data_IF_943563445593
#
_entry.id   IF_943563445593
#
_cell.length_a   1.000
_cell.length_b   1.000
_cell.length_c   1.000
_cell.angle_alpha   90.00
_cell.angle_beta   90.00
_cell.angle_gamma   90.00
#
_symmetry.space_group_name_H-M   'P 1'
#
loop_
_entity.id
_entity.type
_entity.pdbx_description
1 polymer ?
#
# COMPACT_ATOMS: atom_id res chain seq x y z
N UNK A 1 17.46 -11.04 13.64
CA UNK A 1 18.03 -9.66 14.26
C UNK A 1 17.23 -9.35 15.40
N UNK A 2 17.79 -9.44 16.70
CA UNK A 2 17.05 -9.39 17.78
C UNK A 2 17.66 -7.97 17.92
N UNK A 3 17.07 -6.92 17.47
CA UNK A 3 17.00 -5.65 17.88
C UNK A 3 15.85 -5.17 19.00
N UNK A 4 16.03 -5.14 19.93
CA UNK A 4 14.91 -4.73 20.98
C UNK A 4 13.97 -3.86 20.46
N UNK A 5 12.71 -3.83 20.70
CA UNK A 5 11.23 -3.37 20.50
C UNK A 5 11.78 -1.63 20.99
N UNK A 6 12.40 -1.94 21.59
CA UNK A 6 12.79 -0.49 22.84
C UNK A 6 12.93 0.71 21.58
N UNK A 7 14.25 0.08 20.63
CA UNK A 7 15.28 1.54 20.34
C UNK A 7 13.99 1.49 19.09
N UNK A 8 13.06 0.88 17.99
CA UNK A 8 12.09 1.41 17.55
C UNK A 8 11.65 2.67 18.17
N UNK A 9 10.97 3.00 18.75
CA UNK A 9 10.43 4.37 19.64
C UNK A 9 11.23 5.33 19.55
N UNK A 10 13.09 5.64 19.38
CA UNK A 10 13.14 6.80 18.85
C UNK A 10 13.94 6.60 17.68
N UNK A 11 13.26 6.32 16.34
CA UNK A 11 13.44 6.29 15.19
C UNK A 11 12.67 7.78 14.65
N UNK A 12 13.33 8.56 14.16
CA UNK A 12 12.88 9.60 13.58
C UNK A 12 12.76 9.15 11.93
N UNK A 13 12.40 10.19 11.04
CA UNK A 13 12.18 10.08 9.64
C UNK A 13 13.45 9.16 8.94
N UNK A 14 14.50 9.15 8.91
CA UNK A 14 15.73 9.03 8.20
C UNK A 14 15.52 7.57 9.08
N UNK A 15 15.73 7.43 10.18
CA UNK A 15 15.72 6.20 10.99
C UNK A 15 14.86 5.25 10.30
N UNK A 16 13.38 5.49 9.55
CA UNK A 16 12.40 4.54 9.21
C UNK A 16 13.04 4.25 7.70
N UNK A 17 13.69 5.03 6.91
CA UNK A 17 13.82 4.76 5.82
C UNK A 17 15.55 3.79 5.65
N UNK A 18 16.22 4.21 6.83
CA UNK A 18 17.36 3.30 6.95
C UNK A 18 17.08 2.26 7.71
N UNK A 19 16.30 1.81 8.20
CA UNK A 19 15.54 0.33 8.51
C UNK A 19 14.85 -0.63 7.74
N UNK A 20 14.26 0.53 6.87
CA UNK A 20 13.44 -0.18 5.44
C UNK A 20 14.27 -0.94 4.86
N UNK A 21 15.45 0.05 4.16
CA UNK A 21 16.81 -0.10 2.71
C UNK A 21 17.38 -1.13 3.88
N UNK A 22 17.89 -1.40 5.23
CA UNK A 22 18.44 -2.34 5.69
C UNK A 22 17.32 -3.85 5.85
N UNK A 23 16.30 -3.87 5.65
CA UNK A 23 15.36 -5.22 5.48
C UNK A 23 15.48 -5.47 4.36
N UNK A 24 14.82 -4.85 3.31
CA UNK A 24 14.97 -5.18 1.63
C UNK A 24 16.17 -5.52 1.07
N UNK A 25 17.31 -4.49 1.54
CA UNK A 25 18.94 -5.43 1.26
C UNK A 25 19.19 -6.28 1.86
N UNK A 26 18.86 -7.32 3.12
CA UNK A 26 19.14 -8.42 4.11
C UNK A 26 18.58 -9.02 3.41
N UNK A 27 17.42 -9.19 3.15
CA UNK A 27 16.17 -10.31 2.38
C UNK A 27 16.07 -9.86 0.73
N UNK A 28 16.68 -9.23 -0.25
CA UNK A 28 16.67 -9.24 -0.95
C UNK A 28 16.74 -10.26 -2.29
N UNK A 29 16.70 -11.45 -1.40
CA UNK A 29 16.24 -12.63 -2.62
C UNK A 29 14.97 -12.96 -2.57
N UNK A 30 14.38 -13.24 -1.24
CA UNK A 30 13.19 -13.53 -1.14
C UNK A 30 12.18 -12.33 -1.75
N UNK A 31 12.21 -10.65 -1.49
CA UNK A 31 12.15 -9.78 -2.14
C UNK A 31 12.29 -9.99 -4.25
N UNK A 32 13.11 -10.16 -4.26
CA UNK A 32 13.34 -10.20 -5.71
C UNK A 32 12.39 -11.62 -6.18
N UNK A 33 12.35 -12.33 -5.88
CA UNK A 33 11.68 -13.71 -5.88
C UNK A 33 9.71 -13.00 -6.02
N UNK A 34 9.46 -11.93 -4.86
CA UNK A 34 7.91 -11.50 -5.05
C UNK A 34 7.82 -10.81 -6.17
N UNK A 35 8.89 -9.98 -6.10
CA UNK A 35 9.01 -9.08 -7.47
C UNK A 35 9.05 -9.32 -8.62
N UNK A 36 9.17 -10.80 -8.95
CA UNK A 36 9.20 -11.43 -10.13
C UNK A 36 7.75 -12.02 -9.85
N UNK A 37 7.51 -12.80 -9.01
CA UNK A 37 6.02 -13.82 -8.77
C UNK A 37 4.91 -12.70 -9.23
N UNK A 38 4.98 -11.66 -8.22
CA UNK A 38 3.22 -10.87 -7.73
C UNK A 38 3.69 -9.77 -8.71
N UNK A 39 4.66 -8.84 -8.45
CA UNK A 39 4.83 -7.80 -8.78
C UNK A 39 4.68 -7.53 -10.66
N UNK A 40 5.24 -8.06 -10.97
CA UNK A 40 5.73 -7.91 -12.60
C UNK A 40 4.61 -8.60 -13.47
N UNK A 41 4.12 -9.83 -12.73
CA UNK A 41 2.23 -9.89 -13.53
C UNK A 41 1.31 -9.00 -13.24
N UNK A 42 1.32 -8.21 -12.10
CA UNK A 42 0.35 -7.41 -11.78
C UNK A 42 0.58 -5.82 -12.66
N UNK A 43 2.15 -5.62 -13.12
CA UNK A 43 2.18 -5.02 -14.15
C UNK A 43 1.68 -5.02 -15.64
N UNK A 44 2.11 -6.33 -16.01
CA UNK A 44 1.69 -6.91 -17.14
C UNK A 44 -0.18 -6.70 -17.41
N UNK A 45 -0.60 -6.84 -16.17
CA UNK A 45 -2.16 -7.19 -16.15
C UNK A 45 -2.64 -5.77 -16.29
N UNK A 46 -1.59 -4.29 -15.84
CA UNK A 46 -2.21 -2.86 -15.96
C UNK A 46 -1.62 -2.74 -17.12
N UNK A 47 -0.50 -2.78 -18.14
CA UNK A 47 -0.37 -2.42 -19.38
C UNK A 47 -1.27 -2.85 -20.11
N UNK A 48 -1.56 -4.42 -19.81
CA UNK A 48 -3.13 -4.92 -20.58
C UNK A 48 -4.46 -4.16 -20.67
N UNK A 49 -4.71 -3.46 -19.30
CA UNK A 49 -5.51 -2.86 -19.22
C UNK A 49 -5.49 -1.30 -19.41
N UNK A 50 -4.35 -0.53 -19.91
CA UNK A 50 -4.62 0.45 -20.34
C UNK A 50 -4.28 0.15 -21.74
N UNK A 51 -3.78 -0.63 -22.69
CA UNK A 51 -4.10 -0.99 -23.75
C UNK A 51 -5.39 -1.59 -24.41
N UNK A 52 -6.34 -2.43 -23.72
CA UNK A 52 -7.87 -2.07 -23.97
C UNK A 52 -8.64 -0.64 -23.71
N UNK A 53 -7.87 0.04 -22.81
CA UNK A 53 -8.47 1.14 -22.61
C UNK A 53 -8.84 2.16 -24.05
N UNK A 54 -7.35 2.12 -24.56
CA UNK A 54 -6.88 2.93 -25.73
C UNK A 54 -7.37 2.47 -26.94
N UNK A 55 -8.18 1.08 -27.08
CA UNK A 55 -8.75 0.23 -27.97
C UNK A 55 -9.79 0.83 -27.67
N UNK A 56 -10.70 1.30 -26.54
CA UNK A 56 -12.09 1.26 -26.68
C UNK A 56 -12.04 2.66 -26.62
N UNK A 57 -11.21 3.45 -26.56
CA UNK A 57 -11.37 4.97 -27.22
C UNK A 57 -11.89 5.46 -28.37
N UNK A 58 -11.49 4.26 -28.99
CA UNK A 58 -11.15 4.36 -30.67
C UNK A 58 -12.36 3.54 -31.49
N UNK A 59 -12.71 2.77 -30.99
CA UNK A 59 -14.53 1.72 -31.23
C UNK A 59 -15.55 2.91 -30.82
N UNK A 60 -16.48 2.61 -31.76
CA UNK A 60 -17.88 3.41 -31.74
C UNK A 60 -18.68 2.83 -30.52
N UNK A 61 -19.30 3.74 -30.13
CA UNK A 61 -20.30 3.95 -28.70
C UNK A 61 -21.56 2.93 -28.67
N UNK A 62 -21.48 1.95 -29.94
CA UNK A 62 -22.79 1.06 -29.74
C UNK A 62 -22.28 -0.22 -29.22
N UNK A 63 -21.07 -0.33 -28.32
CA UNK A 63 -21.37 -1.44 -27.46
C UNK A 63 -20.17 -1.05 -26.25
N UNK A 64 -20.68 0.36 -25.99
CA UNK A 64 -19.72 0.89 -24.59
C UNK A 64 -19.92 0.00 -23.49
N UNK A 65 -21.16 -0.47 -22.87
CA UNK A 65 -21.39 -0.73 -21.96
C UNK A 65 -20.63 -1.91 -22.02
N UNK A 66 -20.28 -3.05 -22.59
CA UNK A 66 -19.31 -4.36 -22.61
C UNK A 66 -17.72 -4.05 -22.47
N UNK A 67 -17.48 -2.82 -22.85
CA UNK A 67 -16.15 -2.22 -22.87
C UNK A 67 -16.21 -2.13 -21.44
N UNK A 68 -16.61 -0.96 -20.92
CA UNK A 68 -17.01 -0.32 -19.64
C UNK A 68 -16.95 -1.66 -18.45
N UNK A 69 -17.94 -2.78 -18.87
CA UNK A 69 -17.64 -3.87 -18.28
C UNK A 69 -16.63 -4.59 -17.72
N UNK A 70 -15.85 -5.03 -18.98
CA UNK A 70 -14.43 -5.53 -18.98
C UNK A 70 -13.40 -4.81 -18.37
N UNK A 71 -13.53 -3.69 -18.60
CA UNK A 71 -12.53 -2.26 -17.60
C UNK A 71 -12.78 -2.51 -16.05
N UNK A 72 -14.43 -2.61 -15.97
CA UNK A 72 -14.37 -2.58 -14.39
C UNK A 72 -13.78 -3.90 -13.68
N UNK A 73 -13.77 -5.00 -14.58
CA UNK A 73 -13.24 -6.75 -14.28
C UNK A 73 -12.09 -6.47 -14.06
N UNK A 74 -11.17 -5.58 -15.10
CA UNK A 74 -9.90 -5.49 -14.69
C UNK A 74 -9.18 -4.64 -13.86
N UNK A 75 -10.11 -3.38 -13.49
CA UNK A 75 -9.61 -2.52 -12.44
C UNK A 75 -9.56 -3.84 -11.41
N UNK A 76 -11.06 -4.77 -10.89
CA UNK A 76 -11.18 -5.44 -9.91
C UNK A 76 -10.31 -6.50 -9.69
N UNK A 77 -9.84 -7.22 -10.72
CA UNK A 77 -8.76 -8.03 -10.85
C UNK A 77 -7.30 -7.50 -9.78
N UNK A 78 -6.83 -6.07 -10.92
CA UNK A 78 -5.69 -5.69 -10.61
C UNK A 78 -5.74 -5.33 -9.05
N UNK A 79 -6.60 -4.75 -8.80
CA UNK A 79 -7.40 -4.53 -6.77
C UNK A 79 -6.90 -4.87 -6.57
N UNK A 80 -7.49 -6.50 -6.67
CA UNK A 80 -7.52 -8.11 -5.97
C UNK A 80 -6.13 -8.51 -5.85
N UNK A 81 -5.32 -8.34 -6.97
CA UNK A 81 -4.37 -9.08 -6.88
C UNK A 81 -2.95 -7.81 -6.23
N UNK A 82 -3.38 -7.16 -6.29
CA UNK A 82 -2.22 -5.92 -5.50
C UNK A 82 -2.41 -5.95 -4.30
N UNK A 83 -3.67 -6.63 -3.72
CA UNK A 83 -4.16 -6.65 -2.11
C UNK A 83 -3.17 -8.00 -1.71
N UNK A 84 -2.97 -8.94 -2.88
CA UNK A 84 -2.54 -10.18 -2.10
C UNK A 84 -1.11 -9.83 -2.02
N UNK A 85 -0.86 -9.25 -2.75
CA UNK A 85 0.78 -8.25 -3.09
C UNK A 85 1.43 -7.99 -1.88
N UNK A 86 0.41 -7.26 -1.21
CA UNK A 86 0.19 -6.39 0.33
C UNK A 86 0.37 -7.53 1.76
N UNK A 87 -0.36 -8.39 1.42
CA UNK A 87 -0.75 -9.34 2.23
C UNK A 87 0.57 -10.53 2.04
N UNK A 88 1.27 -10.64 1.16
CA UNK A 88 2.56 -11.18 0.73
C UNK A 88 3.50 -10.78 1.54
N UNK A 89 3.38 -9.66 1.24
CA UNK A 89 5.06 -8.91 1.48
C UNK A 89 4.52 -8.11 3.07
N UNK A 90 3.50 -8.08 3.63
CA UNK A 90 3.50 -8.28 5.13
C UNK A 90 3.72 -8.96 5.81
N UNK A 91 3.22 -10.38 5.50
CA UNK A 91 3.40 -11.76 5.95
C UNK A 91 4.34 -12.06 6.25
N UNK A 92 5.81 -12.08 4.97
CA UNK A 92 6.91 -12.17 4.85
C UNK A 92 7.75 -11.29 5.47
N UNK A 93 7.24 -9.87 5.97
CA UNK A 93 7.97 -8.73 7.06
C UNK A 93 7.79 -9.58 8.15
N UNK A 94 6.27 -9.64 8.58
CA UNK A 94 5.84 -10.53 9.78
C UNK A 94 7.14 -12.11 10.46
N UNK A 95 7.32 -12.54 9.22
CA UNK A 95 7.82 -13.85 9.40
C UNK A 95 9.28 -13.34 9.79
N UNK A 96 9.67 -12.37 9.40
CA UNK A 96 11.29 -11.80 9.34
C UNK A 96 11.45 -11.39 10.82
N UNK A 97 10.65 -10.92 11.27
CA UNK A 97 10.25 -10.49 12.87
C UNK A 97 10.52 -11.41 13.73
N UNK A 98 9.68 -12.45 13.32
CA UNK A 98 9.28 -13.88 14.28
C UNK A 98 10.11 -14.98 14.11
N UNK A 99 11.26 -15.06 13.62
CA UNK A 99 12.05 -16.21 13.16
C UNK A 99 11.25 -17.32 13.23
N UNK A 100 10.11 -17.47 12.79
CA UNK A 100 9.51 -18.95 12.94
C UNK A 100 9.53 -19.70 11.48
N UNK A 101 10.00 -21.23 11.29
CA UNK A 101 9.74 -21.44 10.47
C UNK A 101 8.26 -22.14 9.97
N UNK A 102 7.86 -21.78 8.74
CA UNK A 102 6.60 -21.92 8.17
C UNK A 102 5.84 -22.81 7.19
N UNK A 103 5.32 -24.13 7.40
CA UNK A 103 4.57 -25.18 7.17
C UNK A 103 3.30 -24.70 5.83
N UNK A 104 3.70 -25.01 4.61
CA UNK A 104 2.37 -24.50 3.50
C UNK A 104 1.18 -25.20 4.10
N UNK A 105 0.62 -25.89 4.66
CA UNK A 105 -0.69 -26.50 4.74
C UNK A 105 -1.57 -25.16 5.94
N UNK A 106 -0.18 -24.74 6.71
CA UNK A 106 -0.75 -23.65 7.47
C UNK A 106 -1.00 -22.45 6.95
N UNK A 107 -0.48 -22.44 6.26
CA UNK A 107 -0.10 -20.76 5.19
C UNK A 107 -0.97 -20.74 3.85
N UNK A 108 -1.98 -21.73 3.59
CA UNK A 108 -3.59 -21.79 2.68
C UNK A 108 -4.11 -21.78 3.63
N UNK A 109 -4.54 -22.23 4.75
CA UNK A 109 -5.97 -22.05 5.46
C UNK A 109 -5.44 -20.56 6.45
N UNK A 110 -4.73 -19.80 6.56
CA UNK A 110 -4.56 -19.13 7.27
C UNK A 110 -4.81 -17.63 6.42
N UNK A 111 -4.00 -17.88 4.59
CA UNK A 111 -4.16 -17.14 3.74
C UNK A 111 -5.81 -17.02 3.25
N UNK A 112 -6.66 -18.34 3.21
CA UNK A 112 -8.18 -17.73 3.19
C UNK A 112 -8.85 -16.97 3.90
N UNK A 113 -8.44 -17.16 5.34
CA UNK A 113 -8.72 -16.68 6.32
C UNK A 113 -8.94 -14.92 6.62
N UNK A 114 -7.73 -14.25 6.57
CA UNK A 114 -6.54 -13.27 5.78
C UNK A 114 -7.47 -12.77 4.47
N UNK A 115 -7.70 -13.50 3.69
CA UNK A 115 -8.15 -12.62 2.36
C UNK A 115 -9.88 -12.77 2.66
N UNK A 116 -10.55 -13.17 2.94
CA UNK A 116 -11.76 -12.74 3.53
C UNK A 116 -11.83 -11.73 4.28
N UNK A 117 -11.34 -12.09 5.82
CA UNK A 117 -11.00 -10.45 6.00
C UNK A 117 -10.36 -8.96 5.56
N UNK A 118 -9.26 -9.07 4.64
CA UNK A 118 -8.87 -7.93 3.87
C UNK A 118 -10.01 -7.69 2.87
N UNK A 119 -10.72 -8.68 2.05
CA UNK A 119 -11.97 -8.09 1.15
C UNK A 119 -12.72 -7.22 1.97
N UNK A 120 -13.38 -7.24 3.39
CA UNK A 120 -14.27 -6.97 3.87
C UNK A 120 -13.78 -5.14 4.12
N UNK A 121 -12.63 -5.18 4.33
CA UNK A 121 -11.78 -3.75 4.45
C UNK A 121 -11.85 -2.97 3.74
N UNK A 122 -11.19 -3.55 2.81
CA UNK A 122 -11.16 -3.20 1.43
C UNK A 122 -13.06 -2.89 0.78
N UNK A 123 -13.99 -3.49 1.10
CA UNK A 123 -15.20 -2.86 0.01
C UNK A 123 -15.44 -1.46 1.07
N UNK A 124 -15.16 -1.65 2.10
CA UNK A 124 -14.99 -0.24 2.93
C UNK A 124 -14.78 1.13 2.19
N UNK A 125 -13.46 0.77 2.12
CA UNK A 125 -12.57 1.37 1.91
C UNK A 125 -12.50 2.22 0.26
N UNK A 126 -13.39 0.74 -0.30
CA UNK A 126 -13.30 1.43 -1.87
C UNK A 126 -15.50 2.11 -1.90
N UNK A 127 -16.11 1.47 -0.68
CA UNK A 127 -17.29 2.88 -0.81
C UNK A 127 -16.91 3.91 -0.36
N UNK A 128 -16.00 4.20 0.58
CA UNK A 128 -15.82 5.25 1.49
C UNK A 128 -15.18 6.03 0.29
N UNK A 129 -13.85 5.64 -0.58
CA UNK A 129 -13.31 6.51 -1.63
C UNK A 129 -14.18 6.54 -2.80
N UNK A 130 -15.53 5.94 -3.13
CA UNK A 130 -15.96 5.91 -3.95
C UNK A 130 -17.45 7.30 -3.86
N UNK A 131 -17.91 7.28 -2.14
CA UNK A 131 -18.96 8.44 -1.74
C UNK A 131 -18.09 9.59 -1.72
N UNK A 132 -16.49 9.55 -1.97
CA UNK A 132 -16.03 11.33 -1.59
C UNK A 132 -15.77 11.78 -2.89
N UNK A 133 -15.68 10.52 -4.45
CA UNK A 133 -15.47 11.22 -5.57
C UNK A 133 -17.28 11.23 -6.02
N UNK A 134 -18.11 10.75 -6.12
CA UNK A 134 -19.48 11.28 -6.41
C UNK A 134 -19.46 12.37 -5.28
N UNK A 135 -19.19 12.53 -4.41
CA UNK A 135 -19.34 14.00 -3.88
C UNK A 135 -18.57 15.38 -4.83
N UNK A 136 -17.34 15.06 -5.06
CA UNK A 136 -16.46 15.79 -5.25
C UNK A 136 -17.10 15.83 -6.96
N UNK A 137 -17.60 15.04 -7.88
CA UNK A 137 -18.74 15.39 -8.77
C UNK A 137 -19.64 15.96 -8.52
N UNK A 138 -20.38 16.04 -7.68
CA UNK A 138 -21.49 16.93 -7.36
C UNK A 138 -20.86 18.67 -7.30
N UNK A 139 -20.03 19.09 -6.73
CA UNK A 139 -19.98 19.74 -6.55
C UNK A 139 -18.76 20.55 -7.76
N UNK A 140 -18.46 19.53 -8.43
CA UNK A 140 -18.04 20.37 -10.16
C UNK A 140 -19.14 20.66 -10.61
N UNK A 141 -20.05 19.70 -10.52
CA UNK A 141 -21.17 20.14 -11.45
C UNK A 141 -21.94 21.37 -11.06
N UNK A 142 -22.22 21.39 -9.81
CA UNK A 142 -22.38 22.49 -9.40
C UNK A 142 -21.79 23.81 -9.39
N UNK A 143 -20.42 24.00 -9.48
CA UNK A 143 -19.40 25.37 -9.79
C UNK A 143 -19.41 25.52 -11.37
N UNK A 144 -19.78 24.17 -12.34
CA UNK A 144 -20.21 24.49 -13.72
C UNK A 144 -21.49 24.98 -13.95
N UNK A 145 -22.75 24.96 -13.16
CA UNK A 145 -23.83 25.19 -13.52
C UNK A 145 -23.88 26.70 -12.91
N UNK A 146 -22.65 27.17 -11.73
CA UNK A 146 -22.89 28.61 -11.10
C UNK A 146 -22.10 29.23 -12.52
N UNK A 147 -21.43 28.85 -13.22
CA UNK A 147 -20.43 29.44 -13.92
C UNK A 147 -21.16 30.07 -15.38
N UNK A 148 -21.87 28.83 -15.75
CA UNK A 148 -23.04 29.48 -16.92
C UNK A 148 -23.82 30.87 -16.55
N UNK A 149 -24.41 30.57 -15.52
CA UNK A 149 -25.64 31.12 -14.87
C UNK A 149 -25.22 33.06 -14.22
N UNK A 150 -23.76 33.05 -14.39
CA UNK A 150 -23.17 34.12 -13.53
C UNK A 150 -21.76 34.31 -14.55
N UNK A 151 -21.70 34.41 -15.55
CA UNK A 151 -20.41 35.20 -16.69
C UNK A 151 -20.01 36.21 -16.24
N UNK A 152 -20.26 36.95 -15.03
CA UNK A 152 -19.36 38.42 -15.07
C UNK A 152 -18.91 37.81 -13.97
N UNK A 153 -18.11 36.99 -13.14
CA UNK A 153 -17.08 36.79 -12.00
C UNK A 153 -15.96 35.86 -11.81
N UNK A 154 -15.31 36.15 -13.21
CA UNK A 154 -14.93 34.63 -13.70
C UNK A 154 -13.54 34.71 -12.28
N UNK A 155 -13.21 35.79 -11.69
CA UNK A 155 -11.81 35.79 -10.99
C UNK A 155 -12.19 34.90 -9.67
N UNK A 156 -13.63 35.11 -9.37
CA UNK A 156 -13.91 34.72 -7.97
C UNK A 156 -14.44 33.29 -7.84
N UNK A 157 -14.99 32.86 -9.39
CA UNK A 157 -14.69 31.44 -9.77
C UNK A 157 -13.46 30.82 -9.40
N UNK A 158 -12.83 30.98 -10.12
CA UNK A 158 -11.41 30.14 -10.55
C UNK A 158 -11.08 30.44 -9.09
N UNK A 159 -10.87 31.65 -8.54
CA UNK A 159 -10.12 31.28 -7.02
C UNK A 159 -10.97 30.04 -6.43
N UNK A 160 -12.71 30.00 -6.44
CA UNK A 160 -13.01 29.14 -5.35
C UNK A 160 -12.44 27.43 -6.04
N UNK A 161 -12.86 27.32 -7.50
CA UNK A 161 -12.67 26.01 -8.29
C UNK A 161 -11.36 25.52 -7.39
N UNK A 162 -10.04 26.62 -7.54
CA UNK A 162 -8.76 26.20 -7.22
C UNK A 162 -9.01 25.60 -6.38
N UNK A 163 -9.77 26.37 -5.05
CA UNK A 163 -9.42 25.66 -3.42
C UNK A 163 -9.99 24.66 -3.46
N UNK A 164 -11.32 24.74 -3.69
CA UNK A 164 -12.24 23.03 -3.76
C UNK A 164 -11.15 22.27 -4.74
N UNK A 165 -10.78 22.59 -6.03
CA UNK A 165 -9.45 21.33 -6.40
C UNK A 165 -8.46 20.99 -5.45
N UNK A 166 -7.71 21.67 -4.13
CA UNK A 166 -6.58 21.35 -3.61
C UNK A 166 -7.41 20.86 -2.41
N UNK A 167 -8.50 21.27 -1.96
CA UNK A 167 -9.03 20.44 -0.94
C UNK A 167 -9.87 19.22 -1.16
N UNK A 168 -9.95 18.98 -2.60
CA UNK A 168 -9.78 17.64 -3.43
C UNK A 168 -8.82 16.57 -3.47
N UNK A 169 -7.58 17.48 -3.81
CA UNK A 169 -6.54 16.84 -3.96
C UNK A 169 -5.67 16.41 -2.57
N UNK A 170 -5.78 17.05 -1.51
CA UNK A 170 -5.82 16.88 -0.32
C UNK A 170 -6.45 15.88 0.62
N UNK A 171 -7.74 15.67 0.52
CA UNK A 171 -8.78 14.94 0.53
C UNK A 171 -8.22 13.19 0.65
N UNK A 172 -8.06 13.30 -0.88
CA UNK A 172 -7.53 12.22 -2.06
C UNK A 172 -6.33 11.61 -1.44
N UNK A 173 -5.75 12.39 -1.01
CA UNK A 173 -4.30 12.10 -0.24
C UNK A 173 -4.75 11.39 0.98
N UNK A 174 -5.26 11.97 1.88
CA UNK A 174 -5.73 11.44 3.02
C UNK A 174 -6.06 9.91 2.82
N UNK A 175 -7.26 10.06 2.12
CA UNK A 175 -7.51 8.98 2.04
C UNK A 175 -7.15 7.36 1.35
N UNK A 176 -6.35 7.92 0.59
CA UNK A 176 -5.13 6.50 -0.09
C UNK A 176 -4.18 6.49 1.10
N UNK A 177 -3.78 7.05 2.18
CA UNK A 177 -3.02 7.22 3.09
C UNK A 177 -3.76 6.31 4.22
N UNK A 178 -4.72 6.39 4.50
CA UNK A 178 -5.57 6.02 5.53
C UNK A 178 -5.93 4.02 5.03
N UNK A 179 -6.35 4.04 3.27
CA UNK A 179 -6.88 3.03 2.58
C UNK A 179 -5.38 2.17 3.40
N UNK A 180 -4.15 2.71 2.61
CA UNK A 180 -2.61 1.63 2.80
C UNK A 180 -2.41 1.17 3.58
N UNK A 181 -2.86 2.02 5.07
CA UNK A 181 -2.39 1.40 6.20
C UNK A 181 -3.83 0.58 6.89
N UNK A 182 -4.87 0.99 6.63
CA UNK A 182 -5.95 0.20 6.97
C UNK A 182 -5.68 -1.53 6.23
N UNK A 183 -5.07 -1.81 5.56
CA UNK A 183 -4.98 -3.14 4.97
C UNK A 183 -3.68 -3.26 5.55
N UNK A 184 -2.29 -3.13 5.62
CA UNK A 184 -1.71 -3.40 6.49
C UNK A 184 -2.19 -3.94 7.82
N UNK A 185 -2.57 -3.15 8.51
CA UNK A 185 -3.33 -3.09 9.73
C UNK A 185 -4.08 -4.65 9.89
N UNK A 186 -5.08 -5.19 8.64
CA UNK A 186 -6.21 -5.56 8.58
C UNK A 186 -5.47 -7.28 8.36
N UNK A 187 -4.22 -6.88 7.78
CA UNK A 187 -3.30 -8.33 7.36
C UNK A 187 -2.70 -8.59 8.98
N UNK A 188 -2.01 -7.56 9.42
CA UNK A 188 -1.54 -7.59 11.14
C UNK A 188 -2.51 -7.85 12.34
N UNK A 189 -3.06 -7.66 12.04
CA UNK A 189 -4.42 -7.85 13.16
C UNK A 189 -5.95 -8.19 13.05
N UNK A 190 -6.38 -8.61 13.52
CA UNK A 190 -8.24 -9.71 13.60
C UNK A 190 -8.78 -8.10 13.40
N UNK A 191 -8.06 -7.29 13.77
CA UNK A 191 -9.42 -5.77 13.33
C UNK A 191 -9.09 -5.39 11.84
N UNK A 192 -10.74 -5.76 11.03
CA UNK A 192 -11.28 -5.42 9.50
C UNK A 192 -12.28 -4.95 9.61
N UNK A 193 -12.21 -4.12 8.39
CA UNK A 193 -13.49 -3.35 8.04
C UNK A 193 -13.34 -1.79 8.99
N UNK A 194 -14.15 -1.58 9.28
CA UNK A 194 -14.59 -0.30 9.93
C UNK A 194 -13.66 -0.09 11.52
N UNK A 195 -13.00 -0.62 11.69
CA UNK A 195 -12.85 -1.50 13.26
C UNK A 195 -11.05 -0.90 12.66
N UNK A 196 -10.30 -1.39 11.70
CA UNK A 196 -9.31 -1.00 10.86
C UNK A 196 -9.10 0.22 10.55
N UNK A 197 -9.67 0.80 10.05
CA UNK A 197 -9.74 2.20 9.66
C UNK A 197 -9.56 3.18 10.50
N UNK A 198 -10.69 2.92 11.96
CA UNK A 198 -11.01 3.88 12.90
C UNK A 198 -9.30 3.47 13.89
N UNK A 199 -8.67 2.60 13.90
CA UNK A 199 -6.96 2.55 14.34
C UNK A 199 -6.27 2.97 13.05
N UNK A 200 -5.91 2.74 12.05
CA UNK A 200 -5.57 3.65 11.29
C UNK A 200 -5.69 5.33 11.41
N UNK A 201 -7.01 5.91 11.26
CA UNK A 201 -6.76 7.01 11.58
C UNK A 201 -6.33 7.78 13.02
N UNK A 202 -6.75 6.76 14.39
CA UNK A 202 -5.83 6.83 16.15
C UNK A 202 -4.41 6.59 15.65
N UNK A 203 -3.92 6.38 15.19
CA UNK A 203 -2.43 5.79 14.38
C UNK A 203 -1.74 6.89 13.79
N UNK A 204 -2.40 7.55 12.84
CA UNK A 204 -2.15 8.44 11.92
C UNK A 204 -1.57 9.86 13.11
N UNK A 205 -2.64 10.10 13.94
CA UNK A 205 -3.10 11.30 14.83
C UNK A 205 -1.84 11.26 16.07
N UNK A 206 -1.18 10.24 16.03
CA UNK A 206 -0.04 10.73 16.99
C UNK A 206 1.12 11.21 16.64
N UNK A 207 1.51 10.96 14.96
CA UNK A 207 2.97 11.30 14.52
C UNK A 207 2.47 11.42 13.12
N UNK A 208 1.57 12.45 12.88
CA UNK A 208 1.03 12.74 11.27
C UNK A 208 2.27 13.43 10.61
N UNK A 209 3.26 14.30 10.91
CA UNK A 209 4.41 14.47 10.39
C UNK A 209 4.79 13.57 9.99
N UNK A 210 5.40 12.41 10.47
CA UNK A 210 6.46 11.08 10.06
C UNK A 210 5.54 10.74 9.02
N UNK A 211 4.21 10.39 9.01
CA UNK A 211 3.55 9.43 8.12
C UNK A 211 3.39 10.14 6.89
N UNK A 212 3.22 11.46 6.78
CA UNK A 212 2.54 12.63 5.19
C UNK A 212 4.32 12.48 4.80
N UNK A 213 5.42 12.57 5.72
CA UNK A 213 7.09 12.75 4.89
C UNK A 213 7.43 11.44 4.27
N UNK A 214 6.95 10.79 5.20
CA UNK A 214 7.15 9.46 4.59
C UNK A 214 6.12 8.63 3.15
N UNK A 215 5.39 9.20 3.18
CA UNK A 215 4.19 9.25 2.47
C UNK A 215 4.26 9.80 1.03
N UNK A 216 4.31 11.62 1.14
CA UNK A 216 5.17 12.03 0.48
C UNK A 216 6.18 12.17 -0.25
N UNK A 217 7.51 11.69 0.04
CA UNK A 217 8.69 11.13 -0.45
C UNK A 217 8.67 9.88 -1.31
N UNK A 218 8.21 9.17 -0.89
CA UNK A 218 7.55 8.24 -1.91
C UNK A 218 6.45 8.54 -3.29
N UNK A 219 5.45 9.29 -2.90
CA UNK A 219 4.70 9.42 -4.06
C UNK A 219 5.44 10.57 -4.96
N UNK A 220 5.94 11.36 -4.75
CA UNK A 220 7.02 12.21 -5.26
C UNK A 220 8.22 11.64 -5.94
N UNK A 221 8.65 10.24 -5.74
CA UNK A 221 9.29 9.48 -6.14
C UNK A 221 8.68 8.75 -7.25
N UNK A 222 7.45 8.23 -6.79
CA UNK A 222 6.57 8.07 -7.81
C UNK A 222 6.17 8.58 -8.84
N UNK A 223 5.82 9.87 -8.47
CA UNK A 223 5.06 10.81 -10.17
C UNK A 223 6.70 11.06 -10.85
N UNK A 224 7.97 11.54 -9.86
CA UNK A 224 8.94 11.61 -10.55
C UNK A 224 9.60 10.40 -12.18
N UNK A 225 9.55 9.14 -11.95
CA UNK A 225 9.80 7.76 -12.83
C UNK A 225 8.59 8.50 -13.67
N UNK A 226 7.47 8.37 -13.30
CA UNK A 226 6.15 8.16 -14.22
C UNK A 226 6.50 9.59 -15.26
N UNK A 227 6.61 10.76 -14.76
CA UNK A 227 6.83 11.63 -15.47
C UNK A 227 8.50 11.46 -16.24
N UNK A 228 9.53 11.33 -15.77
CA UNK A 228 11.02 10.89 -16.39
C UNK A 228 10.33 9.91 -17.61
N UNK A 229 9.62 8.83 -17.66
CA UNK A 229 8.70 8.05 -18.71
C UNK A 229 7.97 8.56 -19.47
N UNK A 230 7.17 8.97 -19.23
CA UNK A 230 6.31 9.93 -19.98
C UNK A 230 7.08 11.34 -21.17
N UNK A 231 8.37 11.75 -20.26
CA UNK A 231 8.77 12.85 -20.80
C UNK A 231 9.59 12.21 -21.95
N UNK A 232 10.84 11.04 -21.57
CA UNK A 232 11.18 10.36 -22.66
C UNK A 232 10.30 9.83 -23.73
N UNK A 233 9.54 9.42 -23.33
CA UNK A 233 8.53 8.55 -24.68
C UNK A 233 8.00 9.86 -25.58
N UNK A 234 7.95 11.28 -24.75
CA UNK A 234 7.05 11.85 -25.81
C UNK A 234 7.79 12.98 -26.09
N UNK A 235 9.28 13.72 -25.81
CA UNK A 235 9.79 14.42 -26.07
C UNK A 235 11.05 14.15 -27.22
N UNK A 236 11.72 12.76 -27.03
CA UNK A 236 13.16 12.69 -27.39
C UNK A 236 12.43 11.19 -28.60
N UNK A 237 11.11 11.66 -29.28
CA UNK A 237 10.90 10.58 -30.31
C UNK A 237 12.05 9.18 -30.37
N UNK A 238 11.88 8.69 -29.76
CA UNK A 238 13.17 7.04 -29.24
C UNK A 238 12.69 6.03 -30.07
N UNK A 239 13.68 5.45 -30.81
CA UNK A 239 13.43 4.36 -31.55
C UNK A 239 12.62 2.91 -30.49
N UNK A 240 12.18 2.20 -30.82
CA UNK A 240 11.25 1.61 -30.28
C UNK A 240 11.61 0.50 -29.45
N UNK A 241 13.47 -0.03 -29.41
CA UNK A 241 14.34 -0.81 -28.73
C UNK A 241 14.49 -0.24 -27.67
N UNK A 242 14.77 1.26 -27.70
CA UNK A 242 15.74 2.13 -26.49
C UNK A 242 14.21 2.18 -25.47
N UNK A 243 12.94 2.46 -25.98
CA UNK A 243 11.52 2.67 -25.44
C UNK A 243 10.99 1.69 -24.83
N UNK A 244 11.23 0.41 -25.08
CA UNK A 244 10.94 -0.91 -24.57
C UNK A 244 12.09 -1.22 -23.16
N UNK A 245 13.86 -0.97 -23.48
CA UNK A 245 14.48 -1.16 -22.59
C UNK A 245 14.52 -0.06 -21.42
N UNK A 246 13.76 1.05 -21.44
CA UNK A 246 13.59 2.50 -20.61
C UNK A 246 12.55 1.99 -20.11
N UNK A 247 11.51 1.72 -20.80
CA UNK A 247 9.85 0.88 -19.73
C UNK A 247 10.26 0.38 -19.20
N UNK A 248 10.91 -0.73 -19.64
CA UNK A 248 11.41 -2.14 -18.62
C UNK A 248 12.27 -1.53 -17.14
N UNK A 249 13.27 -0.68 -17.32
CA UNK A 249 13.99 -0.11 -16.20
C UNK A 249 13.20 0.60 -15.49
N UNK A 250 12.09 1.97 -15.91
CA UNK A 250 11.28 2.04 -14.98
C UNK A 250 10.49 1.20 -14.04
N UNK A 251 9.66 0.09 -15.13
CA UNK A 251 9.06 -0.93 -14.59
C UNK A 251 9.90 -1.36 -13.05
N UNK A 252 11.43 -1.77 -13.64
CA UNK A 252 11.85 -2.39 -12.05
C UNK A 252 11.89 -1.65 -10.74
N UNK A 253 12.53 0.23 -11.46
CA UNK A 253 12.48 0.72 -10.13
C UNK A 253 10.45 1.36 -9.64
N UNK A 254 10.08 1.53 -10.36
CA UNK A 254 8.39 1.36 -10.13
C UNK A 254 8.11 0.18 -8.90
N UNK A 255 8.53 -1.03 -9.65
CA UNK A 255 8.68 -2.27 -8.38
C UNK A 255 9.21 -1.83 -6.85
N UNK A 256 10.08 -1.75 -7.39
CA UNK A 256 11.10 -1.46 -6.00
C UNK A 256 10.82 -0.05 -5.30
N UNK A 257 10.19 0.98 -5.52
CA UNK A 257 9.15 1.96 -5.05
C UNK A 257 7.92 0.97 -4.63
N UNK A 258 7.59 0.09 -4.87
CA UNK A 258 6.02 -0.55 -4.32
C UNK A 258 6.38 -1.31 -2.67
N UNK A 259 7.35 -2.16 -3.30
CA UNK A 259 8.00 -2.69 -2.07
C UNK A 259 8.74 -2.08 -1.15
N UNK A 260 9.30 -0.87 -1.83
CA UNK A 260 9.82 -0.15 -0.12
C UNK A 260 8.75 0.64 0.43
N UNK A 261 7.39 1.04 -0.58
CA UNK A 261 6.16 1.52 0.32
C UNK A 261 5.50 0.44 1.24
N UNK A 262 5.58 -0.93 0.91
CA UNK A 262 4.97 -1.82 1.96
C UNK A 262 6.10 -1.79 2.57
N UNK A 263 6.83 -1.84 3.04
CA UNK A 263 7.65 -2.10 3.99
C UNK A 263 8.12 -1.29 5.13
N UNK A 264 7.86 0.30 4.29
CA UNK A 264 7.91 1.61 5.25
C UNK A 264 6.81 1.78 5.77
N UNK A 265 5.75 1.35 5.69
CA UNK A 265 4.10 1.00 6.32
C UNK A 265 4.29 0.02 7.21
N UNK A 266 4.72 -1.06 6.86
CA UNK A 266 4.72 -2.30 8.24
C UNK A 266 5.32 -1.83 8.70
N UNK A 267 6.72 -0.96 9.20
CA UNK A 267 8.06 -0.65 9.62
C UNK A 267 7.12 0.28 11.06
N UNK A 268 6.32 1.69 9.43
CA UNK A 268 5.83 2.82 10.34
C UNK A 268 4.43 2.25 11.37
N UNK A 269 3.61 1.16 11.11
CA UNK A 269 2.60 0.70 11.92
C UNK A 269 3.35 0.29 13.02
N UNK A 270 4.76 -0.65 13.33
CA UNK A 270 4.95 -1.41 13.84
C UNK A 270 5.45 -0.25 15.10
N UNK A 271 6.47 0.85 14.95
CA UNK A 271 6.80 2.12 15.27
C UNK A 271 5.65 2.66 15.96
N UNK A 272 4.93 2.45 15.67
CA UNK A 272 3.32 3.61 15.97
C UNK A 272 2.56 2.64 17.31
N UNK A 273 2.38 1.77 16.97
CA UNK A 273 2.19 0.63 17.80
C UNK A 273 2.92 0.23 18.94
N UNK A 274 4.39 0.47 18.95
CA UNK A 274 5.43 0.81 20.17
C UNK A 274 5.14 1.99 20.62
N UNK A 275 5.23 3.15 19.72
CA UNK A 275 4.40 4.09 21.25
C UNK A 275 3.42 4.20 21.88
N UNK A 276 2.29 3.49 21.43
CA UNK A 276 0.83 3.58 22.42
C UNK A 276 1.26 2.89 23.14
N UNK A 277 2.20 1.90 23.31
CA UNK A 277 2.16 0.65 24.55
C UNK A 277 1.60 -0.11 24.58
N UNK A 278 0.86 -0.42 23.43
CA UNK A 278 -0.32 -1.84 23.03
C UNK A 278 0.45 -2.63 23.02
N UNK A 279 0.50 -3.51 23.78
CA UNK A 279 1.15 -5.21 24.03
C UNK A 279 1.21 -5.36 22.25
N UNK A 280 2.58 -5.90 21.57
CA UNK A 280 2.47 -6.82 20.38
C UNK A 280 1.76 -8.45 20.74
N UNK A 281 0.51 -8.52 21.15
CA UNK A 281 -0.51 -9.36 21.51
C UNK A 281 -0.93 -9.71 19.57
N UNK A 282 0.32 -10.21 19.32
CA UNK A 282 0.01 -11.30 17.87
C UNK A 282 -0.75 -11.89 17.87
N UNK A 283 -2.16 -11.20 18.33
CA UNK A 283 -3.44 -12.11 17.79
C UNK A 283 -4.16 -13.20 16.85
N UNK A 284 -2.77 -12.98 15.72
CA UNK A 284 -3.12 -14.28 15.17
C UNK A 284 -1.89 -15.34 15.13
N UNK A 285 -0.65 -15.35 16.29
CA UNK A 285 0.11 -16.17 16.99
C UNK A 285 -0.76 -17.16 17.68
N UNK A 286 -1.33 -17.15 18.52
CA UNK A 286 -1.72 -17.34 20.08
C UNK A 286 -2.83 -18.42 19.75
N UNK A 287 -3.63 -18.54 18.33
CA UNK A 287 -4.50 -19.42 18.41
C UNK A 287 -3.83 -21.24 19.10
N UNK A 288 -2.65 -21.22 18.97
CA UNK A 288 -1.58 -22.50 19.35
C UNK A 288 -1.05 -22.42 20.12
N UNK A 289 -0.98 -21.89 21.77
CA UNK A 289 0.09 -21.72 22.82
C UNK A 289 -0.04 -23.01 23.20
N UNK A 290 0.92 -23.68 22.79
CA UNK A 290 1.81 -25.28 23.42
C UNK A 290 2.16 -25.86 22.88
N UNK A 291 3.31 -26.30 23.08
CA UNK A 291 4.65 -26.70 22.49
C UNK A 291 5.79 -25.46 22.04
N UNK A 292 6.48 -24.54 22.29
CA UNK A 292 8.08 -24.77 22.46
C UNK A 292 8.36 -23.13 23.45
N UNK A 293 8.58 -23.43 24.97
CA UNK A 293 8.82 -22.90 25.34
C UNK A 293 9.49 -23.96 27.07
N UNK A 294 10.01 -24.96 26.46
CA UNK A 294 10.28 -25.62 27.30
C UNK A 294 11.64 -26.96 26.76
N UNK A 295 12.98 -26.48 26.38
CA UNK A 295 14.23 -27.18 26.65
C UNK A 295 15.51 -26.69 26.26
N UNK A 296 15.54 -25.61 26.97
CA UNK A 296 17.43 -25.05 27.15
C UNK A 296 18.23 -26.61 27.78
N UNK A 297 19.02 -27.67 27.19
CA UNK A 297 19.66 -28.51 27.34
C UNK A 297 21.52 -27.87 28.24
N UNK A 298 21.39 -28.08 29.52
CA UNK A 298 22.23 -28.46 30.52
C UNK A 298 23.72 -27.99 30.20
N UNK A 299 24.05 -27.34 31.42
CA UNK A 299 25.85 -27.30 32.23
C UNK A 299 25.80 -26.76 33.72
N UNK A 300 25.63 -26.77 34.35
CA UNK A 300 26.43 -27.56 35.35
C UNK A 300 27.33 -27.43 36.41
N UNK A 301 27.20 -28.05 37.84
CA UNK A 301 27.92 -28.02 38.63
C UNK A 301 28.12 -27.32 39.86
N UNK A 302 27.75 -27.24 40.95
CA UNK A 302 28.46 -27.46 42.25
C UNK A 302 27.77 -27.90 42.90
N UNK A 303 27.38 -29.01 44.01
CA UNK A 303 28.59 -29.76 45.31
C UNK A 303 28.94 -28.88 46.31
N UNK A 304 28.73 -28.75 47.49
CA UNK A 304 28.52 -29.85 48.38
C UNK A 304 27.83 -29.79 49.40
N UNK A 305 27.75 -29.97 50.78
CA UNK A 305 26.91 -30.18 51.61
C UNK A 305 27.23 -29.48 52.99
N UNK A 306 25.92 -29.64 54.07
CA UNK A 306 25.99 -30.22 55.36
C UNK A 306 24.66 -30.04 55.85
#
# INVERSE_FOLDING_TARGET
MDRDQHELQFLGFLGVYRETSKIILKWRKIFAEITLTLILPLWIVFALSVFLQSLSFKTNWDNAWKFWSIELGFFFFIFVFSQLLISAVVYTVACIYATKQITFKKIMSAWLRVWKRLMVTFLWCFALFFVYNVVAVGFLILWLVILIKFPGVPALMIALAVILLILYLVGLVYITMIWQLASVISVLEDAYGRKAMAKSKGLIKGKIGLWVWCFLGVLVCFVLVQALFGSLVVLLGVPIGVMIGVGLICLMLLSMLVLFDLVMQTVIYFVCKSYHHENIDSACFSDHPEVCLGDRPSEGQNAFPA
#
